data_IF_948074510475
#
_entry.id   IF_948074510475
#
_cell.length_a   1.000
_cell.length_b   1.000
_cell.length_c   1.000
_cell.angle_alpha   90.00
_cell.angle_beta   90.00
_cell.angle_gamma   90.00
#
_symmetry.space_group_name_H-M   'P 1'
#
loop_
_entity.id
_entity.type
_entity.pdbx_description
1 polymer ?
#
# COMPACT_ATOMS: atom_id res chain seq x y z
N UNK A 1 -47.54 16.93 -3.46
CA UNK A 1 -46.69 16.48 -2.51
C UNK A 1 -45.04 16.24 -2.61
N UNK A 2 -44.15 16.87 -1.71
CA UNK A 2 -42.64 17.04 -1.94
C UNK A 2 -42.08 15.39 -1.02
N UNK A 3 -41.81 14.88 -1.77
CA UNK A 3 -40.96 13.54 -1.11
C UNK A 3 -39.82 14.03 -0.27
N UNK A 4 -39.93 14.15 0.79
CA UNK A 4 -38.64 14.25 1.34
C UNK A 4 -37.74 13.08 1.08
N UNK A 5 -36.73 13.07 0.35
CA UNK A 5 -35.47 12.09 0.56
C UNK A 5 -35.11 12.20 2.18
N UNK A 6 -35.73 11.26 2.97
CA UNK A 6 -34.63 10.89 3.99
C UNK A 6 -33.31 10.79 3.52
N UNK A 7 -31.96 11.13 4.12
CA UNK A 7 -31.11 11.05 3.44
C UNK A 7 -30.28 9.97 4.62
N UNK A 8 -29.88 8.26 4.40
CA UNK A 8 -29.65 7.95 5.51
C UNK A 8 -28.46 8.66 5.83
N UNK A 9 -28.17 8.89 6.84
CA UNK A 9 -26.60 9.46 8.08
C UNK A 9 -25.72 8.51 7.53
N UNK A 10 -25.91 7.41 8.23
CA UNK A 10 -24.68 6.53 7.66
C UNK A 10 -24.31 6.30 5.96
N UNK A 11 -25.17 6.18 5.11
CA UNK A 11 -24.77 6.53 3.88
C UNK A 11 -24.19 7.83 3.64
N UNK A 12 -24.64 8.72 3.98
CA UNK A 12 -23.82 10.18 3.48
C UNK A 12 -22.45 10.60 4.57
N UNK A 13 -22.39 9.59 5.78
CA UNK A 13 -21.35 9.85 6.62
C UNK A 13 -20.15 8.96 5.59
N UNK A 14 -20.46 7.71 5.46
CA UNK A 14 -19.31 7.22 4.21
C UNK A 14 -19.16 7.54 2.91
N UNK A 15 -19.56 8.45 2.27
CA UNK A 15 -19.54 8.94 1.29
C UNK A 15 -18.75 9.88 1.10
N UNK A 16 -18.55 10.60 2.19
CA UNK A 16 -17.65 12.03 2.69
C UNK A 16 -16.28 10.94 3.17
N UNK A 17 -16.36 10.31 3.64
CA UNK A 17 -15.25 9.49 4.04
C UNK A 17 -14.67 9.06 3.05
N UNK A 18 -15.67 8.45 1.99
CA UNK A 18 -14.95 7.54 0.34
C UNK A 18 -14.40 9.15 -0.27
N UNK A 19 -15.59 10.01 -0.15
CA UNK A 19 -14.66 11.33 -1.25
C UNK A 19 -13.04 11.48 -0.34
N UNK A 20 -12.81 11.90 0.88
CA UNK A 20 -11.87 12.39 1.57
C UNK A 20 -10.65 11.23 1.15
N UNK A 21 -11.40 9.96 0.98
CA UNK A 21 -10.40 8.88 1.02
C UNK A 21 -9.81 9.28 -0.85
N UNK A 22 -10.62 9.45 -1.64
CA UNK A 22 -10.44 9.58 -3.43
C UNK A 22 -9.38 10.62 -2.90
N UNK A 23 -9.71 11.66 -2.75
CA UNK A 23 -8.87 12.89 -2.72
C UNK A 23 -8.05 13.17 -1.96
N UNK A 24 -7.65 11.81 -0.50
CA UNK A 24 -6.13 11.53 -0.10
C UNK A 24 -4.91 11.07 -1.15
N UNK A 25 -5.96 10.37 -1.65
CA UNK A 25 -5.36 9.13 -2.96
C UNK A 25 -4.46 9.87 -4.22
N UNK A 26 -5.79 11.23 -4.68
CA UNK A 26 -5.35 11.71 -5.61
C UNK A 26 -4.24 12.70 -5.35
N UNK A 27 -4.28 13.53 -3.85
CA UNK A 27 -3.10 14.28 -3.46
C UNK A 27 -2.03 13.82 -3.16
N UNK A 28 -1.73 12.49 -2.68
CA UNK A 28 -0.14 11.15 -2.85
C UNK A 28 -0.25 11.35 -4.10
N UNK A 29 -0.93 11.13 -5.43
CA UNK A 29 -0.31 10.69 -6.36
C UNK A 29 0.07 12.13 -7.30
N UNK A 30 -0.37 13.33 -6.94
CA UNK A 30 -0.40 14.31 -7.28
C UNK A 30 1.27 15.27 -6.43
N UNK A 31 1.35 14.61 -5.45
CA UNK A 31 2.44 14.73 -4.60
C UNK A 31 3.54 13.78 -5.20
N UNK A 32 3.37 12.52 -5.65
CA UNK A 32 4.16 11.42 -5.99
C UNK A 32 5.05 12.18 -7.46
N UNK A 33 4.02 12.40 -8.26
CA UNK A 33 3.80 12.60 -10.01
C UNK A 33 5.22 13.63 -10.10
N UNK A 34 5.88 14.43 -9.39
CA UNK A 34 6.98 15.01 -9.45
C UNK A 34 8.49 14.62 -9.04
N UNK A 35 8.28 13.13 -8.25
CA UNK A 35 8.91 12.62 -7.60
C UNK A 35 9.37 11.48 -8.58
N UNK A 36 8.14 11.02 -9.37
CA UNK A 36 7.94 9.60 -9.53
C UNK A 36 8.74 9.19 -11.20
N UNK A 37 9.44 10.28 -11.86
CA UNK A 37 10.54 10.40 -13.13
C UNK A 37 11.78 10.10 -12.50
N UNK A 38 12.11 10.28 -11.09
CA UNK A 38 13.06 9.57 -10.04
C UNK A 38 12.84 8.20 -9.91
N UNK A 39 11.62 7.85 -9.82
CA UNK A 39 10.86 6.42 -9.34
C UNK A 39 11.07 5.90 -10.26
N UNK A 40 10.97 6.15 -11.78
CA UNK A 40 11.33 4.75 -12.73
C UNK A 40 12.12 3.88 -12.62
N UNK A 41 13.38 3.89 -11.63
CA UNK A 41 14.13 2.90 -11.34
C UNK A 41 13.05 1.80 -10.21
N UNK A 42 12.02 2.40 -10.14
CA UNK A 42 11.03 1.38 -8.99
C UNK A 42 9.89 0.88 -9.73
N UNK A 43 10.37 0.37 -10.76
CA UNK A 43 9.37 -0.48 -11.55
C UNK A 43 8.83 -1.90 -11.04
N UNK A 44 9.10 -2.61 -9.99
CA UNK A 44 8.93 -3.55 -9.23
C UNK A 44 8.40 -3.32 -7.87
N UNK A 45 8.36 -2.24 -6.94
CA UNK A 45 7.96 -1.69 -5.93
C UNK A 45 5.97 -2.10 -5.51
N UNK A 46 6.23 -3.04 -4.60
CA UNK A 46 4.91 -3.25 -4.92
C UNK A 46 4.28 -2.41 -4.00
N UNK A 47 4.26 -1.25 -3.19
CA UNK A 47 3.66 -0.12 -2.89
C UNK A 47 3.22 0.98 -3.85
N UNK A 48 3.49 0.70 -5.86
CA UNK A 48 3.06 1.34 -6.48
C UNK A 48 1.66 0.59 -7.83
N UNK A 49 0.80 1.54 -7.83
CA UNK A 49 -0.46 1.16 -8.29
C UNK A 49 0.14 0.56 -10.02
N UNK A 50 -0.16 -0.81 -10.41
CA UNK A 50 -0.23 -0.46 -11.65
C UNK A 50 -1.08 -1.53 -12.25
N UNK A 51 -1.58 -1.18 -13.69
CA UNK A 51 -2.25 -2.11 -14.50
C UNK A 51 -2.57 -3.50 -15.15
N UNK A 52 -0.78 -3.70 -14.86
CA UNK A 52 -0.36 -4.46 -15.31
C UNK A 52 0.00 -5.52 -14.81
N UNK A 53 0.07 -7.39 -14.86
CA UNK A 53 0.45 -8.08 -14.27
C UNK A 53 1.94 -8.41 -14.41
N UNK A 54 2.13 -7.76 -12.44
CA UNK A 54 4.05 -7.82 -12.66
C UNK A 54 4.26 -9.04 -12.16
N UNK A 55 5.43 -9.20 -13.12
CA UNK A 55 6.32 -10.25 -12.82
C UNK A 55 7.95 -10.16 -11.98
N UNK A 56 7.80 -10.76 -10.56
CA UNK A 56 9.50 -10.35 -9.55
C UNK A 56 10.23 -11.34 -10.18
N UNK A 57 11.71 -10.35 -10.23
CA UNK A 57 13.08 -10.99 -10.61
C UNK A 57 13.04 -11.46 -9.44
N UNK A 58 13.63 -12.93 -9.49
CA UNK A 58 14.21 -13.96 -8.12
C UNK A 58 15.66 -13.29 -8.30
N UNK A 59 15.53 -12.32 -6.55
CA UNK A 59 17.50 -11.87 -6.16
C UNK A 59 18.26 -12.74 -6.39
N UNK A 60 17.93 -14.17 -6.22
CA UNK A 60 19.03 -15.07 -6.19
C UNK A 60 19.11 -15.31 -7.45
N UNK A 61 18.97 -15.27 -8.50
CA UNK A 61 18.69 -15.57 -9.79
C UNK A 61 19.50 -14.98 -11.05
N UNK A 62 21.22 -14.73 -11.39
CA UNK A 62 21.38 -14.05 -12.17
C UNK A 62 20.68 -13.84 -13.19
N UNK A 63 20.41 -12.49 -13.93
CA UNK A 63 19.27 -12.91 -15.44
C UNK A 63 20.34 -13.22 -16.63
N UNK A 64 19.74 -14.12 -16.97
CA UNK A 64 20.51 -15.32 -18.58
C UNK A 64 19.61 -14.89 -19.18
N UNK A 65 20.04 -13.91 -20.25
CA UNK A 65 19.30 -13.82 -21.63
C UNK A 65 18.55 -14.93 -22.14
N UNK A 66 17.39 -15.58 -22.34
CA UNK A 66 16.59 -16.77 -23.06
C UNK A 66 16.63 -17.81 -22.13
N UNK A 67 16.36 -17.62 -20.71
CA UNK A 67 16.47 -19.14 -19.84
C UNK A 67 15.41 -18.77 -19.14
N UNK A 68 14.13 -18.32 -19.81
CA UNK A 68 12.35 -18.22 -20.40
C UNK A 68 12.53 -19.66 -20.58
N UNK A 69 12.31 -21.09 -20.06
CA UNK A 69 11.95 -22.16 -20.30
C UNK A 69 10.42 -22.32 -20.44
N UNK A 70 10.35 -22.66 -21.32
CA UNK A 70 8.80 -23.33 -21.45
C UNK A 70 8.25 -24.45 -20.65
N UNK A 71 7.42 -23.93 -19.67
CA UNK A 71 7.26 -24.70 -18.83
C UNK A 71 6.06 -25.18 -18.70
N UNK A 72 5.60 -26.84 -19.17
CA UNK A 72 4.70 -27.23 -19.10
C UNK A 72 3.45 -26.71 -18.31
N UNK A 73 2.01 -26.26 -18.26
CA UNK A 73 1.16 -25.46 -17.26
C UNK A 73 0.84 -24.46 -17.12
N UNK A 74 2.26 -23.93 -17.77
CA UNK A 74 2.19 -22.38 -17.70
C UNK A 74 1.09 -21.28 -17.84
N UNK A 75 0.84 -21.60 -19.04
CA UNK A 75 -0.46 -21.07 -19.72
C UNK A 75 -1.52 -20.90 -18.72
N UNK A 76 -1.67 -22.77 -18.32
CA UNK A 76 -3.10 -22.68 -17.50
C UNK A 76 -3.15 -22.56 -16.11
N UNK A 77 -1.58 -22.36 -15.71
CA UNK A 77 -1.23 -21.64 -14.29
C UNK A 77 -1.49 -20.27 -14.66
N UNK A 78 -1.21 -19.75 -15.66
CA UNK A 78 -1.29 -18.14 -15.69
C UNK A 78 -2.84 -17.69 -16.12
N UNK A 79 -3.37 -18.19 -16.77
CA UNK A 79 -4.96 -18.11 -16.86
C UNK A 79 -5.70 -18.06 -15.40
N UNK A 80 -5.11 -19.10 -14.92
CA UNK A 80 -5.80 -19.44 -13.27
C UNK A 80 -5.45 -18.16 -13.27
N UNK A 81 -4.42 -17.86 -12.25
CA UNK A 81 -4.24 -16.37 -11.55
C UNK A 81 -4.76 -15.05 -11.90
N UNK A 82 -4.70 -14.90 -13.61
CA UNK A 82 -5.81 -14.01 -13.59
C UNK A 82 -6.99 -14.09 -13.50
N UNK A 83 -7.40 -14.98 -13.79
CA UNK A 83 -8.97 -15.70 -13.29
C UNK A 83 -9.27 -15.23 -11.72
N UNK A 84 -8.55 -15.98 -11.28
CA UNK A 84 -8.45 -15.32 -10.01
C UNK A 84 -8.33 -13.83 -9.47
N UNK A 85 -6.92 -12.93 -9.68
CA UNK A 85 -7.71 -11.52 -9.29
C UNK A 85 -8.82 -11.09 -10.08
N UNK A 86 -9.54 -11.33 -11.03
CA UNK A 86 -10.98 -10.84 -11.92
C UNK A 86 -11.76 -10.95 -11.15
N UNK A 87 -11.72 -12.28 -10.10
CA UNK A 87 -12.58 -12.45 -9.03
C UNK A 87 -12.59 -12.04 -8.20
N UNK A 88 -11.13 -11.82 -7.51
CA UNK A 88 -11.24 -10.90 -6.26
C UNK A 88 -11.45 -9.15 -6.15
N UNK A 89 -11.50 -9.00 -7.66
CA UNK A 89 -11.87 -7.68 -8.20
C UNK A 89 -13.85 -7.64 -7.83
N UNK A 90 -14.45 -9.34 -8.91
CA UNK A 90 -15.89 -9.05 -8.58
C UNK A 90 -16.29 -8.88 -7.25
N UNK A 91 -15.55 -9.65 -6.55
CA UNK A 91 -16.06 -9.96 -4.57
C UNK A 91 -15.97 -8.23 -4.21
N UNK A 92 -14.59 -7.48 -4.60
CA UNK A 92 -14.48 -6.34 -4.18
C UNK A 92 -16.01 -5.27 -4.60
N UNK A 93 -16.26 -5.32 -6.02
CA UNK A 93 -17.43 -4.61 -6.68
C UNK A 93 -18.66 -4.98 -5.76
N UNK A 94 -18.81 -6.74 -5.64
CA UNK A 94 -19.81 -6.62 -5.41
C UNK A 94 -20.64 -6.73 -4.03
N UNK A 95 -19.54 -6.57 -2.77
CA UNK A 95 -19.56 -6.63 -1.55
C UNK A 95 -19.28 -4.87 -0.89
N UNK A 96 -18.63 -3.60 -1.74
CA UNK A 96 -18.04 -2.61 -1.28
C UNK A 96 -18.75 -1.64 -0.65
N UNK A 97 -20.00 -1.87 0.00
CA UNK A 97 -21.10 -1.12 0.73
C UNK A 97 -21.30 -1.51 2.31
N UNK A 98 -21.47 -2.67 2.19
CA UNK A 98 -22.46 -3.53 3.55
C UNK A 98 -21.80 -4.11 4.47
N UNK A 99 -20.75 -4.98 4.65
CA UNK A 99 -20.26 -5.94 5.02
C UNK A 99 -18.87 -6.03 5.55
N UNK A 100 -18.44 -4.25 5.88
CA UNK A 100 -16.62 -5.00 5.97
C UNK A 100 -15.93 -6.23 4.93
N UNK A 101 -14.59 -6.84 5.48
CA UNK A 101 -14.39 -8.02 5.55
C UNK A 101 -15.06 -9.34 5.61
N UNK A 102 -15.86 -9.43 4.56
CA UNK A 102 -16.55 -10.93 4.81
C UNK A 102 -15.99 -12.20 4.23
N UNK A 103 -16.06 -12.92 4.24
CA UNK A 103 -15.45 -14.42 4.04
C UNK A 103 -15.05 -14.71 2.68
N UNK A 104 -15.99 -13.98 2.02
CA UNK A 104 -15.71 -14.29 0.40
C UNK A 104 -14.54 -13.37 0.05
N UNK A 105 -14.12 -12.07 0.65
CA UNK A 105 -12.67 -11.36 0.43
C UNK A 105 -11.93 -12.18 0.45
N UNK A 106 -11.92 -12.86 2.24
CA UNK A 106 -10.42 -13.44 2.50
C UNK A 106 -10.26 -15.09 1.38
N UNK A 107 -11.24 -15.55 1.12
CA UNK A 107 -11.53 -16.42 0.30
C UNK A 107 -10.62 -16.18 -1.45
N UNK A 108 -11.29 -15.15 -1.53
CA UNK A 108 -10.70 -14.69 -3.09
C UNK A 108 -9.43 -14.27 -2.98
N UNK A 109 -9.22 -13.61 -1.41
CA UNK A 109 -7.51 -13.39 -1.72
C UNK A 109 -6.41 -14.99 -1.53
N UNK A 110 -7.34 -15.59 -0.64
CA UNK A 110 -6.77 -16.93 -0.22
C UNK A 110 -6.10 -17.44 -2.62
N UNK A 111 -7.37 -17.70 -3.01
CA UNK A 111 -7.19 -18.16 -4.24
C UNK A 111 -6.04 -17.26 -5.03
N UNK A 112 -5.78 -16.24 -4.83
CA UNK A 112 -4.84 -15.71 -5.71
C UNK A 112 -3.83 -15.88 -5.37
N UNK A 113 -3.07 -15.82 -3.64
CA UNK A 113 -2.33 -16.01 -2.94
C UNK A 113 -1.83 -17.65 -3.50
N UNK A 114 -2.64 -18.61 -3.57
CA UNK A 114 -2.39 -20.18 -4.29
C UNK A 114 -1.75 -20.32 -5.56
N UNK A 115 -2.61 -19.83 -6.28
CA UNK A 115 -2.43 -19.55 -7.88
C UNK A 115 -0.98 -18.67 -8.20
N UNK A 116 -0.48 -17.64 -7.48
CA UNK A 116 0.43 -17.27 -7.39
C UNK A 116 1.83 -18.28 -7.00
N UNK A 117 1.56 -18.90 -5.76
CA UNK A 117 2.43 -19.82 -5.59
C UNK A 117 2.50 -21.19 -6.46
N UNK A 118 1.64 -21.15 -7.48
CA UNK A 118 1.79 -22.47 -8.14
C UNK A 118 2.31 -21.95 -9.38
N UNK A 119 2.62 -20.42 -9.64
CA UNK A 119 3.27 -19.76 -10.99
C UNK A 119 4.28 -19.86 -10.07
N UNK A 120 4.94 -19.68 -9.24
CA UNK A 120 6.63 -19.25 -8.79
C UNK A 120 6.80 -21.11 -8.40
N UNK A 121 6.36 -21.75 -8.23
CA UNK A 121 6.50 -23.48 -8.35
C UNK A 121 7.36 -23.70 -9.86
N UNK A 122 6.78 -22.96 -10.74
CA UNK A 122 7.24 -23.04 -12.35
C UNK A 122 7.85 -22.48 -12.32
N UNK A 123 8.77 -21.69 -11.60
CA UNK A 123 10.10 -20.59 -11.91
C UNK A 123 9.18 -19.31 -12.03
N UNK A 124 8.24 -19.21 -11.88
CA UNK A 124 7.53 -17.31 -12.48
C UNK A 124 6.87 -16.71 -11.64
N UNK A 125 8.00 -16.34 -10.40
CA UNK A 125 7.04 -15.46 -9.37
C UNK A 125 6.72 -14.06 -9.96
N UNK A 126 5.22 -14.12 -9.62
CA UNK A 126 4.53 -12.99 -9.83
C UNK A 126 4.20 -12.14 -8.48
N UNK A 127 4.13 -10.27 -8.54
CA UNK A 127 4.08 -9.48 -7.72
C UNK A 127 2.73 -10.04 -7.08
N UNK A 128 2.58 -10.56 -6.77
CA UNK A 128 1.09 -10.48 -6.40
C UNK A 128 0.33 -9.86 -4.86
N UNK A 129 1.47 -9.26 -4.29
CA UNK A 129 1.17 -8.27 -3.39
C UNK A 129 0.18 -6.77 -3.88
N UNK A 130 1.48 -6.92 -5.20
CA UNK A 130 1.07 -5.48 -5.93
C UNK A 130 -0.13 -5.01 -7.02
N UNK A 131 -0.46 -7.18 -7.19
CA UNK A 131 -1.59 -7.02 -8.23
C UNK A 131 -2.93 -7.16 -7.34
N UNK A 132 -2.53 -7.46 -6.12
CA UNK A 132 -3.51 -7.40 -5.17
C UNK A 132 -3.88 -5.36 -4.89
N UNK A 133 -3.27 -5.61 -4.32
CA UNK A 133 -3.27 -3.63 -4.09
C UNK A 133 -3.64 -3.12 -4.67
N UNK A 134 -3.73 -2.79 -6.17
CA UNK A 134 -4.02 -2.21 -7.18
C UNK A 134 -5.70 -2.67 -7.15
N UNK A 135 -6.26 -3.70 -6.73
CA UNK A 135 -7.39 -4.18 -6.76
C UNK A 135 -8.41 -3.40 -5.36
N UNK A 136 -7.23 -3.13 -4.31
CA UNK A 136 -7.86 -2.40 -3.34
C UNK A 136 -7.17 -1.32 -2.82
N UNK A 137 -6.71 -0.52 -3.47
CA UNK A 137 -6.60 0.60 -3.54
C UNK A 137 -7.70 1.07 -3.54
N UNK A 138 -8.90 1.54 -3.97
CA UNK A 138 -10.13 2.29 -4.15
C UNK A 138 -10.82 2.05 -2.64
N UNK A 139 -10.44 0.43 -2.07
CA UNK A 139 -11.47 0.50 -1.01
C UNK A 139 -10.95 0.66 0.17
N UNK A 140 -11.65 0.51 1.80
CA UNK A 140 -11.14 0.85 2.70
C UNK A 140 -9.80 -0.63 3.64
N UNK A 141 -9.76 -1.66 2.54
CA UNK A 141 -8.78 -3.00 2.82
C UNK A 141 -7.85 -2.86 2.11
N UNK A 142 -6.55 -3.47 2.50
CA UNK A 142 -5.39 -3.37 2.33
C UNK A 142 -4.26 -4.46 2.79
N UNK A 143 -2.80 -4.94 2.65
CA UNK A 143 -2.54 -5.52 2.82
C UNK A 143 -1.67 -5.32 4.39
N UNK A 144 -1.41 -6.14 4.85
CA UNK A 144 -0.57 -6.13 6.35
C UNK A 144 -0.25 -7.12 6.48
N UNK A 145 1.19 -7.51 6.59
CA UNK A 145 1.56 -9.30 6.76
C UNK A 145 1.40 -10.15 6.16
N UNK A 146 1.23 -9.89 5.01
CA UNK A 146 0.62 -10.92 4.05
C UNK A 146 -0.93 -10.95 4.19
N UNK A 147 -1.66 -10.54 5.20
CA UNK A 147 -3.49 -10.51 5.29
C UNK A 147 -4.57 -9.61 5.19
N UNK A 148 -5.08 -9.65 4.85
CA UNK A 148 -6.03 -8.32 4.13
C UNK A 148 -6.68 -8.39 5.54
N UNK A 149 -6.66 -6.73 5.44
CA UNK A 149 -7.45 -6.12 6.90
C UNK A 149 -7.93 -5.01 6.46
N UNK A 150 -8.43 -3.90 7.46
CA UNK A 150 -9.19 -3.04 7.38
C UNK A 150 -8.31 -1.83 7.61
N UNK A 151 -7.93 -0.48 7.03
CA UNK A 151 -6.88 0.14 6.88
C UNK A 151 -7.08 0.71 7.98
N UNK A 152 -8.42 1.28 8.30
CA UNK A 152 -9.29 2.33 9.48
C UNK A 152 -9.28 1.65 10.94
N UNK A 153 -9.59 0.23 10.88
CA UNK A 153 -10.28 -0.54 11.98
C UNK A 153 -8.82 -1.09 12.45
N UNK A 154 -8.86 -1.08 14.24
CA UNK A 154 -8.02 -2.04 14.79
C UNK A 154 -6.51 -1.53 14.68
N UNK A 155 -5.86 -0.15 13.92
CA UNK A 155 -4.42 0.45 13.98
C UNK A 155 -3.55 -0.43 15.07
N UNK A 156 -2.47 -0.98 15.13
CA UNK A 156 -1.87 -1.52 15.90
C UNK A 156 -1.22 -0.10 16.51
N UNK A 157 -0.92 -0.35 17.74
CA UNK A 157 0.15 0.93 18.05
C UNK A 157 1.47 1.10 17.61
N UNK A 158 1.75 -0.01 17.43
CA UNK A 158 3.57 -0.01 16.28
C UNK A 158 3.30 -0.57 15.56
N UNK A 159 4.36 0.14 14.14
CA UNK A 159 4.48 -0.79 12.99
C UNK A 159 5.56 -0.50 12.38
N UNK A 160 6.04 -1.19 11.24
CA UNK A 160 7.25 -0.49 10.36
C UNK A 160 6.69 0.72 9.26
N UNK A 161 7.30 1.49 8.69
CA UNK A 161 6.92 2.92 7.56
C UNK A 161 7.16 1.68 6.40
N UNK A 162 7.76 0.71 6.24
CA UNK A 162 7.66 -0.65 5.28
C UNK A 162 5.57 -0.89 5.10
N UNK A 163 5.64 -1.34 6.15
CA UNK A 163 4.35 -2.28 6.53
C UNK A 163 3.12 -1.11 6.11
N UNK A 164 3.29 0.22 6.27
CA UNK A 164 2.35 1.23 6.56
C UNK A 164 2.18 1.50 5.19
N UNK A 165 3.39 1.72 4.54
CA UNK A 165 3.42 2.23 3.18
C UNK A 165 3.24 1.05 2.14
N UNK A 166 3.21 -0.06 2.52
CA UNK A 166 2.13 -1.16 1.33
C UNK A 166 0.77 -1.26 1.74
N UNK A 167 0.52 -1.17 3.05
CA UNK A 167 -1.01 -0.48 3.11
C UNK A 167 -1.40 0.30 2.65
N UNK A 168 -0.80 1.52 2.87
CA UNK A 168 -1.64 2.44 1.83
C UNK A 168 -1.03 2.29 0.22
N UNK A 169 -0.21 1.62 -0.03
CA UNK A 169 -0.12 1.06 -1.50
C UNK A 169 0.28 2.32 -2.02
N UNK A 170 1.40 3.50 -1.25
CA UNK A 170 2.59 4.33 -1.54
C UNK A 170 3.49 4.09 -1.38
N UNK A 171 4.63 5.07 -2.15
CA UNK A 171 6.11 4.86 -1.62
C UNK A 171 6.43 6.01 -0.62
N UNK A 172 5.72 6.99 -0.91
CA UNK A 172 5.55 8.88 -0.16
C UNK A 172 5.25 8.33 1.63
N UNK A 173 6.00 9.01 2.34
CA UNK A 173 6.53 8.99 3.63
C UNK A 173 6.72 10.83 3.70
N UNK A 174 6.53 11.44 4.78
CA UNK A 174 6.62 12.93 5.19
C UNK A 174 7.71 12.77 6.31
N UNK A 175 8.69 13.63 6.28
CA UNK A 175 10.11 13.90 7.09
C UNK A 175 9.93 15.51 7.86
N UNK A 176 10.28 15.50 9.11
CA UNK A 176 10.27 16.73 9.85
C UNK A 176 11.38 16.72 10.47
N UNK A 177 12.53 18.13 9.70
CA UNK A 177 14.04 17.77 10.72
C UNK A 177 13.60 18.80 12.11
N UNK A 178 14.59 18.61 12.50
CA UNK A 178 14.82 19.24 14.22
C UNK A 178 16.92 19.92 13.56
N UNK A 179 16.14 20.71 14.61
CA UNK A 179 18.07 21.41 14.48
C UNK A 179 18.19 21.09 16.19
N UNK A 180 19.79 21.22 16.17
CA UNK A 180 20.67 20.52 17.05
C UNK A 180 19.83 22.09 18.61
N UNK A 181 18.95 23.27 18.22
CA UNK A 181 18.37 24.08 19.12
C UNK A 181 17.36 23.90 18.83
N UNK A 182 16.93 22.77 18.68
CA UNK A 182 15.02 21.95 18.52
C UNK A 182 14.17 22.99 17.67
N UNK A 183 14.35 23.75 16.82
CA UNK A 183 13.81 24.41 15.93
C UNK A 183 13.30 23.33 15.09
N UNK A 184 12.11 22.89 14.17
CA UNK A 184 11.43 22.37 13.91
C UNK A 184 10.96 22.96 12.26
N UNK A 185 11.40 22.14 11.08
CA UNK A 185 10.95 22.53 9.68
C UNK A 185 9.33 21.86 9.73
N UNK A 186 8.68 22.77 9.08
CA UNK A 186 7.63 21.83 8.46
C UNK A 186 7.83 20.57 7.42
N UNK A 187 7.07 19.55 7.92
CA UNK A 187 7.04 18.08 7.37
C UNK A 187 6.97 18.79 5.51
N UNK A 188 8.35 17.69 5.10
CA UNK A 188 8.12 17.63 3.25
C UNK A 188 8.38 16.07 3.31
N UNK A 189 7.43 16.10 2.35
CA UNK A 189 7.42 14.54 1.35
C UNK A 189 8.80 14.09 0.69
N UNK A 190 8.74 12.72 1.33
CA UNK A 190 10.29 11.87 0.73
C UNK A 190 9.75 10.70 -0.07
N UNK A 191 10.17 10.09 -0.90
CA UNK A 191 10.18 8.59 -1.29
C UNK A 191 10.80 7.91 -1.24
N UNK A 192 10.37 7.01 -0.39
CA UNK A 192 10.76 5.29 -0.41
C UNK A 192 11.84 4.91 -1.74
N UNK A 193 13.08 4.91 -2.12
CA UNK A 193 13.97 4.84 -3.09
C UNK A 193 14.53 3.34 -2.58
N UNK A 194 14.93 2.23 -3.77
CA UNK A 194 16.33 1.68 -3.46
C UNK A 194 17.52 1.76 -2.79
N UNK A 195 17.49 3.35 -3.09
CA UNK A 195 19.06 3.68 -2.30
C UNK A 195 18.79 4.07 -0.95
N UNK A 196 17.31 4.58 -0.37
CA UNK A 196 16.77 4.29 0.94
C UNK A 196 16.30 3.36 2.16
N UNK A 197 15.89 2.05 0.98
CA UNK A 197 14.75 1.36 1.54
C UNK A 197 15.10 0.87 2.79
N UNK A 198 16.54 0.18 2.72
CA UNK A 198 17.41 -0.26 3.68
C UNK A 198 17.03 1.03 5.21
N UNK A 199 17.76 1.99 4.94
CA UNK A 199 17.57 2.98 5.98
C UNK A 199 15.91 3.04 6.72
N UNK A 200 15.13 2.68 6.02
CA UNK A 200 13.49 3.52 6.59
C UNK A 200 12.64 2.36 6.54
N UNK A 201 12.69 1.71 5.93
CA UNK A 201 11.36 0.52 5.62
C UNK A 201 11.23 -0.01 6.51
N UNK A 202 12.32 -0.83 7.51
CA UNK A 202 12.46 -1.31 8.92
C UNK A 202 12.28 -0.20 10.11
N UNK A 203 12.16 0.91 9.99
CA UNK A 203 11.78 2.38 11.39
C UNK A 203 10.39 2.19 11.70
N UNK A 204 10.43 1.70 13.22
CA UNK A 204 9.35 1.86 13.67
C UNK A 204 8.65 2.85 14.27
N UNK A 205 7.49 3.00 13.83
CA UNK A 205 6.14 4.43 13.95
C UNK A 205 5.23 4.13 14.49
N UNK A 206 4.99 5.22 15.35
CA UNK A 206 4.11 4.60 17.00
C UNK A 206 2.73 5.32 16.23
N UNK A 207 1.63 4.57 16.20
CA UNK A 207 0.06 4.98 16.22
C UNK A 207 -0.11 7.05 17.33
N UNK A 208 -0.56 7.49 16.22
CA UNK A 208 -0.78 9.14 17.04
C UNK A 208 -1.30 9.38 18.18
N UNK A 209 -0.88 9.64 19.30
CA UNK A 209 -1.36 10.22 20.41
C UNK A 209 -2.18 11.22 20.36
N UNK A 210 -3.32 11.91 20.62
CA UNK A 210 -3.99 12.95 20.90
C UNK A 210 -3.19 14.18 21.52
N UNK A 211 -2.17 13.72 21.87
CA UNK A 211 -1.63 14.74 23.01
C UNK A 211 -0.32 15.42 22.29
N UNK A 212 0.10 14.95 21.20
CA UNK A 212 1.42 15.18 20.31
C UNK A 212 1.15 17.00 19.44
N UNK A 213 2.59 17.13 19.22
CA UNK A 213 2.42 18.34 17.87
C UNK A 213 2.41 17.66 16.60
N UNK A 214 1.96 16.49 16.61
CA UNK A 214 1.37 15.54 15.02
C UNK A 214 0.08 16.27 14.26
N UNK A 215 0.45 17.09 12.90
CA UNK A 215 -0.87 17.23 12.45
C UNK A 215 -1.73 16.17 11.79
N UNK A 216 -2.66 16.47 12.29
CA UNK A 216 -3.99 15.50 12.16
C UNK A 216 -4.60 14.23 11.28
N UNK A 217 -3.29 14.98 10.06
CA UNK A 217 -3.66 14.12 9.05
C UNK A 217 -2.57 12.94 8.90
N UNK A 218 -1.74 13.04 9.75
CA UNK A 218 -0.95 11.67 9.84
C UNK A 218 -1.47 10.90 10.75
N UNK A 219 -1.53 9.65 10.88
CA UNK A 219 -1.84 8.45 11.33
C UNK A 219 -0.82 8.25 12.54
N UNK A 220 0.46 7.95 11.92
CA UNK A 220 1.60 7.33 12.84
C UNK A 220 2.84 8.57 12.81
N UNK A 221 3.95 8.29 13.41
CA UNK A 221 4.64 8.97 13.56
C UNK A 221 6.06 8.61 13.95
N UNK A 222 7.23 8.45 13.81
CA UNK A 222 8.83 7.86 14.46
C UNK A 222 8.81 8.58 15.45
N UNK A 223 9.16 8.03 16.69
CA UNK A 223 10.44 8.87 17.50
C UNK A 223 11.30 9.93 16.64
N UNK A 224 12.36 10.62 17.51
CA UNK A 224 13.25 11.56 16.91
C UNK A 224 14.42 10.57 16.40
N UNK A 225 14.76 10.40 15.42
CA UNK A 225 16.28 9.69 14.89
C UNK A 225 17.27 10.69 14.84
N UNK A 226 18.39 10.00 14.74
CA UNK A 226 19.31 10.84 14.51
C UNK A 226 19.78 11.18 13.44
N UNK A 227 19.71 12.54 13.22
CA UNK A 227 20.69 12.79 11.94
C UNK A 227 21.87 13.24 11.78
N UNK A 228 22.35 13.85 10.30
CA UNK A 228 23.51 14.69 10.17
C UNK A 228 23.88 15.92 11.44
N UNK A 229 25.35 16.13 11.84
CA UNK A 229 25.54 17.02 12.36
C UNK A 229 24.94 17.50 13.51
N UNK A 230 24.40 16.55 14.33
CA UNK A 230 23.66 17.23 15.50
C UNK A 230 21.98 17.29 15.20
N UNK A 231 21.41 16.94 14.22
CA UNK A 231 19.87 17.24 13.72
C UNK A 231 19.53 15.42 14.38
N UNK A 232 18.08 15.91 14.34
CA UNK A 232 17.46 14.85 14.47
C UNK A 232 16.31 14.97 13.62
N UNK A 233 15.37 13.95 13.10
CA UNK A 233 14.47 13.61 11.97
C UNK A 233 13.31 12.91 12.72
N UNK A 234 12.20 13.25 12.24
CA UNK A 234 11.31 12.37 12.38
C UNK A 234 10.49 11.82 11.20
N UNK A 235 9.72 10.53 11.02
CA UNK A 235 8.76 10.24 10.13
C UNK A 235 7.60 10.11 10.30
N UNK A 236 6.49 10.65 9.34
CA UNK A 236 5.27 10.73 9.43
C UNK A 236 4.73 9.80 8.09
N UNK A 237 3.29 9.28 8.57
CA UNK A 237 2.25 8.93 7.37
C UNK A 237 1.01 9.25 7.69
#
# INVERSE_FOLDING_TARGET
>A
MRQTVQYDHAREERLEVYYRRQTASLMRKDAALKTVDEALGLTQDVRLPRFSVEFRLSEDVEYMPGRWGLASGLGTAFENYVARLCEMEKVRFANGVVGGLMPAHHKAFHDVVEAAETLERLGWPVNWQQNVQTILEPTEYGLRDGKLVDRFVGQPEHTTLGDELLLLGTVTFYQQNRSADGLTTPFKARVMTATNRALHEATQILLRNDQGDLPARFTYSSEWLPGKSGRSYRIAV
#
